data_IF_446670860519
#
_entry.id   IF_446670860519
#
_cell.length_a   1.000
_cell.length_b   1.000
_cell.length_c   1.000
_cell.angle_alpha   90.00
_cell.angle_beta   90.00
_cell.angle_gamma   90.00
#
_symmetry.space_group_name_H-M   'P 1'
#
loop_
_entity.id
_entity.type
_entity.pdbx_description
1 polymer ?
#
# COMPACT_ATOMS: atom_id res chain seq x y z
N UNK A 1 -7.15 5.23 -42.53
CA UNK A 1 -7.67 3.47 -42.30
C UNK A 1 -7.15 3.42 -40.49
N UNK A 2 -8.41 3.53 -39.65
CA UNK A 2 -7.96 3.18 -38.28
C UNK A 2 -8.12 2.28 -37.68
N UNK A 3 -7.17 0.78 -37.72
CA UNK A 3 -7.25 -0.19 -36.87
C UNK A 3 -7.67 0.13 -35.01
N UNK A 4 -8.55 0.00 -34.65
CA UNK A 4 -8.37 0.40 -32.97
C UNK A 4 -7.95 -1.00 -32.36
N UNK A 5 -6.78 -0.79 -31.40
CA UNK A 5 -5.91 -1.29 -30.98
C UNK A 5 -6.69 -1.58 -29.82
N UNK A 6 -8.14 -1.96 -29.21
CA UNK A 6 -8.39 -2.09 -28.54
C UNK A 6 -8.59 -3.83 -26.92
N UNK A 7 -7.29 -4.29 -27.43
CA UNK A 7 -7.06 -5.55 -26.69
C UNK A 7 -6.25 -5.09 -25.50
N UNK A 8 -6.29 -4.62 -23.99
CA UNK A 8 -5.91 -5.09 -22.75
C UNK A 8 -6.27 -6.55 -22.44
N UNK A 9 -5.37 -6.96 -22.97
CA UNK A 9 -4.85 -8.82 -22.70
C UNK A 9 -5.02 -8.61 -20.90
N UNK A 10 -5.70 -9.84 -20.53
CA UNK A 10 -5.91 -10.41 -18.99
C UNK A 10 -4.80 -9.90 -17.90
N UNK A 11 -4.67 -10.84 -17.07
CA UNK A 11 -3.35 -11.23 -16.17
C UNK A 11 -2.45 -11.35 -16.70
N UNK A 12 -1.32 -10.86 -16.91
CA UNK A 12 0.07 -11.71 -17.33
C UNK A 12 0.20 -13.41 -16.28
N UNK A 13 -0.66 -13.85 -17.37
CA UNK A 13 -0.42 -15.52 -16.19
C UNK A 13 1.59 -16.66 -16.87
N UNK A 14 1.70 -15.99 -18.03
CA UNK A 14 2.70 -16.56 -18.14
C UNK A 14 3.67 -15.30 -19.06
N UNK A 15 5.06 -15.54 -18.95
CA UNK A 15 6.40 -14.65 -19.77
C UNK A 15 5.71 -15.35 -21.30
N UNK A 16 5.49 -15.98 -22.04
CA UNK A 16 5.40 -16.32 -23.08
C UNK A 16 4.61 -15.13 -24.02
N UNK A 17 3.50 -14.81 -22.80
CA UNK A 17 2.20 -13.78 -23.50
C UNK A 17 3.33 -12.49 -23.46
N UNK A 18 4.16 -12.27 -22.66
CA UNK A 18 4.39 -11.19 -22.68
C UNK A 18 5.64 -10.72 -24.05
N UNK A 19 6.72 -12.37 -24.19
CA UNK A 19 7.23 -12.38 -25.25
C UNK A 19 6.70 -11.68 -27.07
N UNK A 20 5.44 -12.04 -26.97
CA UNK A 20 4.33 -12.38 -28.07
C UNK A 20 3.99 -10.97 -28.56
N UNK A 21 3.83 -10.08 -26.86
CA UNK A 21 3.82 -8.63 -27.33
C UNK A 21 5.20 -7.57 -27.85
N UNK A 22 6.04 -8.02 -27.14
CA UNK A 22 7.37 -7.65 -27.33
C UNK A 22 7.33 -6.83 -28.84
N UNK A 23 8.02 -5.71 -29.15
CA UNK A 23 7.87 -5.32 -30.67
C UNK A 23 9.55 -5.39 -31.12
N UNK A 24 10.09 -6.07 -31.98
CA UNK A 24 11.82 -6.06 -32.68
C UNK A 24 12.17 -6.44 -31.25
N UNK A 25 12.29 -7.73 -30.83
CA UNK A 25 13.32 -8.06 -29.99
C UNK A 25 14.44 -8.87 -30.76
N UNK A 26 14.59 -9.59 -31.91
CA UNK A 26 15.44 -9.81 -32.86
C UNK A 26 17.19 -9.49 -32.22
N UNK A 27 18.04 -10.75 -31.80
CA UNK A 27 19.05 -10.80 -31.56
C UNK A 27 19.06 -9.85 -30.21
N UNK A 28 18.58 -9.23 -29.83
CA UNK A 28 18.72 -8.44 -28.22
C UNK A 28 18.35 -9.28 -26.96
N UNK A 29 19.38 -8.90 -25.97
CA UNK A 29 19.44 -9.56 -24.87
C UNK A 29 18.13 -8.48 -23.89
N UNK A 30 16.84 -9.44 -23.80
CA UNK A 30 16.18 -9.12 -22.58
C UNK A 30 15.97 -9.08 -21.30
N UNK A 31 15.66 -7.90 -20.65
CA UNK A 31 15.13 -8.36 -18.83
C UNK A 31 13.76 -7.96 -18.96
N UNK A 32 13.30 -8.70 -18.24
CA UNK A 32 12.07 -8.64 -17.71
C UNK A 32 11.43 -8.17 -16.23
N UNK A 33 11.31 -7.23 -15.64
CA UNK A 33 11.06 -6.93 -14.33
C UNK A 33 12.69 -7.03 -13.25
N UNK A 34 13.62 -7.03 -14.27
CA UNK A 34 14.69 -7.44 -13.28
C UNK A 34 15.46 -8.62 -13.45
N UNK A 35 14.50 -9.74 -14.31
CA UNK A 35 15.07 -11.29 -14.48
C UNK A 35 15.49 -11.63 -15.97
N UNK A 36 16.25 -12.34 -16.08
CA UNK A 36 17.42 -12.57 -17.34
C UNK A 36 15.75 -13.57 -18.05
N UNK A 37 16.11 -13.91 -18.93
CA UNK A 37 14.84 -14.56 -20.20
C UNK A 37 14.85 -16.25 -19.74
N UNK A 38 16.43 -16.33 -19.19
CA UNK A 38 16.16 -17.90 -18.88
C UNK A 38 15.83 -18.53 -17.50
N UNK A 39 14.94 -17.58 -16.97
CA UNK A 39 14.66 -18.03 -15.45
C UNK A 39 13.43 -18.47 -15.57
N UNK A 40 13.26 -20.10 -15.70
CA UNK A 40 11.99 -20.73 -14.91
C UNK A 40 11.61 -20.67 -13.65
N UNK A 41 10.63 -20.05 -13.58
CA UNK A 41 9.74 -20.17 -12.21
C UNK A 41 9.12 -21.36 -12.12
N UNK A 42 9.55 -22.43 -10.73
CA UNK A 42 8.62 -23.38 -10.23
C UNK A 42 7.58 -22.58 -9.29
N UNK A 43 6.70 -22.89 -9.79
CA UNK A 43 5.21 -23.12 -8.41
C UNK A 43 3.72 -23.57 -9.13
N UNK A 44 3.21 -24.38 -8.59
CA UNK A 44 2.02 -25.08 -8.80
C UNK A 44 1.55 -26.02 -7.51
N UNK A 45 2.15 -26.60 -6.46
CA UNK A 45 1.12 -26.95 -5.84
C UNK A 45 0.61 -26.23 -4.51
N UNK A 46 1.72 -25.04 -4.15
CA UNK A 46 1.35 -24.49 -3.10
C UNK A 46 0.27 -23.38 -2.40
N UNK A 47 -0.41 -23.28 -4.13
CA UNK A 47 -1.55 -22.36 -3.94
C UNK A 47 -2.34 -22.97 -3.20
N UNK A 48 -2.91 -24.24 -3.49
CA UNK A 48 -4.70 -25.29 -2.96
C UNK A 48 -4.60 -24.72 -1.50
N UNK A 49 -3.48 -24.94 -0.70
CA UNK A 49 -3.15 -25.17 0.99
C UNK A 49 -3.41 -24.01 1.18
N UNK A 50 -2.76 -22.68 0.50
CA UNK A 50 -2.45 -20.91 1.08
C UNK A 50 -4.27 -20.87 1.28
N UNK A 51 -4.83 -21.36 0.27
CA UNK A 51 -6.04 -20.59 0.02
C UNK A 51 -7.42 -21.64 1.08
N UNK A 52 -7.31 -22.00 1.21
CA UNK A 52 -7.84 -22.62 2.44
C UNK A 52 -7.45 -22.30 3.90
N UNK A 53 -6.40 -21.96 4.10
CA UNK A 53 -5.79 -21.01 5.28
C UNK A 53 -6.45 -19.46 5.52
N UNK A 54 -5.98 -18.84 3.91
CA UNK A 54 -6.57 -17.41 4.04
C UNK A 54 -8.31 -17.73 4.69
N UNK A 55 -9.53 -18.20 3.89
CA UNK A 55 -10.48 -18.67 4.21
C UNK A 55 -10.89 -18.35 5.87
N UNK A 56 -10.00 -19.43 6.61
CA UNK A 56 -10.32 -19.66 7.92
C UNK A 56 -9.58 -18.56 8.70
N UNK A 57 -8.70 -17.92 8.58
CA UNK A 57 -7.93 -16.88 9.05
C UNK A 57 -9.06 -15.40 8.79
N UNK A 58 -9.74 -15.43 7.43
CA UNK A 58 -10.84 -14.55 7.47
C UNK A 58 -11.61 -14.39 8.30
N UNK A 59 -12.49 -15.75 8.93
CA UNK A 59 -13.70 -16.07 9.45
C UNK A 59 -12.98 -15.87 10.90
N UNK A 60 -11.90 -16.02 11.51
CA UNK A 60 -11.63 -15.71 12.81
C UNK A 60 -11.57 -14.20 12.83
N UNK A 61 -10.96 -13.29 11.77
CA UNK A 61 -10.69 -11.58 12.03
C UNK A 61 -12.41 -11.08 11.66
N UNK A 62 -13.40 -12.10 11.43
CA UNK A 62 -14.87 -11.44 11.14
C UNK A 62 -14.79 -11.27 12.49
N UNK A 63 -14.88 -12.49 13.67
CA UNK A 63 -15.13 -12.51 15.20
C UNK A 63 -14.72 -11.80 15.59
N UNK A 64 -13.29 -11.60 15.61
CA UNK A 64 -12.54 -10.42 16.41
C UNK A 64 -13.17 -9.91 15.88
N UNK A 65 -13.81 -9.56 15.01
CA UNK A 65 -13.77 -7.16 14.49
C UNK A 65 -15.17 -6.98 15.31
N UNK A 66 -15.77 -7.92 15.10
CA UNK A 66 -17.57 -7.89 16.14
C UNK A 66 -17.32 -8.11 17.59
N UNK A 67 -16.45 -8.67 18.09
CA UNK A 67 -16.25 -9.07 19.23
C UNK A 67 -15.40 -7.49 19.95
N UNK A 68 -14.99 -7.23 19.28
CA UNK A 68 -13.76 -5.73 19.22
C UNK A 68 -15.18 -4.50 19.25
N UNK A 69 -15.67 -4.36 18.71
CA UNK A 69 -16.80 -3.68 18.47
C UNK A 69 -17.71 -3.62 19.60
N UNK A 70 -18.57 -4.61 19.65
CA UNK A 70 -19.43 -5.08 21.41
C UNK A 70 -18.51 -4.72 22.65
N UNK A 71 -17.52 -5.22 22.30
CA UNK A 71 -16.50 -5.10 23.56
C UNK A 71 -16.13 -3.60 23.57
N UNK A 72 -15.67 -2.96 22.36
CA UNK A 72 -15.72 -1.58 22.84
C UNK A 72 -16.92 -0.83 23.39
N UNK A 73 -17.85 -0.72 22.47
CA UNK A 73 -19.43 -0.02 23.25
C UNK A 73 -20.00 -0.81 25.04
N UNK A 74 -19.85 -1.68 24.63
CA UNK A 74 -20.27 -2.14 26.28
C UNK A 74 -19.54 -1.98 27.47
N UNK A 75 -17.91 -1.92 27.13
CA UNK A 75 -16.76 -2.07 28.11
C UNK A 75 -17.03 -0.61 28.30
N UNK A 76 -17.00 0.25 27.46
CA UNK A 76 -16.61 1.80 26.86
C UNK A 76 -17.42 2.37 27.83
N UNK A 77 -19.17 1.67 28.28
CA UNK A 77 -19.64 2.63 29.49
C UNK A 77 -19.48 2.35 30.66
N UNK A 78 -18.79 1.55 31.22
CA UNK A 78 -18.05 1.12 32.44
C UNK A 78 -16.78 1.68 32.62
N UNK A 79 -15.79 1.20 31.71
CA UNK A 79 -14.77 2.54 31.42
C UNK A 79 -14.23 2.82 30.61
N UNK A 80 -13.68 4.28 30.28
CA UNK A 80 -13.27 4.68 28.77
C UNK A 80 -12.21 4.26 28.47
N UNK A 81 -11.35 3.86 29.30
CA UNK A 81 -10.07 3.25 29.07
C UNK A 81 -10.34 1.71 28.55
N UNK A 82 -11.20 1.38 28.45
CA UNK A 82 -11.04 -0.43 27.81
C UNK A 82 -12.21 0.63 26.76
N UNK A 83 -13.01 1.01 26.57
CA UNK A 83 -13.57 1.17 25.33
C UNK A 83 -12.40 1.47 24.36
N UNK A 84 -11.53 2.92 25.07
CA UNK A 84 -10.38 3.04 23.77
C UNK A 84 -9.36 2.15 23.27
N UNK A 85 -8.95 0.86 24.15
CA UNK A 85 -8.48 -0.51 24.42
C UNK A 85 -9.05 -1.19 23.04
N UNK A 86 -10.36 -1.29 23.30
CA UNK A 86 -11.18 -2.20 22.39
C UNK A 86 -10.73 -1.46 20.86
N UNK A 87 -11.02 -0.04 20.78
CA UNK A 87 -10.91 0.24 19.28
C UNK A 87 -9.66 0.34 18.95
N UNK A 88 -8.94 0.47 19.81
CA UNK A 88 -7.19 0.61 19.37
C UNK A 88 -6.61 -0.43 18.80
N UNK A 89 -6.88 -1.61 19.30
CA UNK A 89 -7.10 -3.08 19.26
C UNK A 89 -7.22 -3.50 17.48
N UNK A 90 -8.60 -3.10 17.31
CA UNK A 90 -8.72 -3.57 15.79
C UNK A 90 -7.77 -2.48 14.64
N UNK A 91 -7.00 -1.44 14.90
CA UNK A 91 -5.92 -0.59 14.18
C UNK A 91 -4.69 -1.33 14.25
N UNK A 92 -4.41 -2.27 15.63
CA UNK A 92 -3.16 -2.81 15.71
C UNK A 92 -3.53 -3.81 14.57
N UNK A 93 -4.57 -5.05 15.20
CA UNK A 93 -4.54 -6.28 14.59
C UNK A 93 -4.59 -6.09 12.78
N UNK A 94 -5.70 -4.86 12.38
CA UNK A 94 -5.37 -4.67 10.68
C UNK A 94 -4.41 -4.21 9.86
N UNK A 95 -3.72 -3.36 11.00
CA UNK A 95 -2.33 -2.84 11.08
C UNK A 95 -1.57 -3.59 10.75
N UNK A 96 -1.37 -4.56 11.87
CA UNK A 96 -0.16 -5.52 11.52
C UNK A 96 -0.18 -6.56 10.01
N UNK A 97 -1.42 -6.98 10.10
CA UNK A 97 -2.23 -7.83 8.58
C UNK A 97 -1.82 -7.51 7.55
N UNK A 98 -1.94 -6.33 7.37
CA UNK A 98 -1.72 -5.13 6.63
C UNK A 98 -0.33 -5.18 6.33
N UNK A 99 0.83 -4.95 7.38
CA UNK A 99 2.42 -4.67 7.26
C UNK A 99 2.84 -6.16 7.09
N UNK A 100 2.37 -7.22 7.37
CA UNK A 100 2.64 -8.63 6.77
C UNK A 100 2.39 -9.02 5.61
N UNK A 101 1.51 -8.75 4.97
CA UNK A 101 1.39 -8.73 3.36
C UNK A 101 2.26 -8.07 2.61
N UNK A 102 2.65 -6.54 3.19
CA UNK A 102 3.33 -5.47 2.26
C UNK A 102 4.93 -5.75 2.71
N UNK A 103 5.30 -6.37 3.74
CA UNK A 103 6.83 -6.72 3.86
C UNK A 103 7.34 -6.83 2.57
N UNK A 104 7.45 -7.75 1.68
CA UNK A 104 7.64 -8.12 0.75
C UNK A 104 7.78 -7.69 -0.72
N UNK A 105 7.03 -6.52 -0.48
CA UNK A 105 6.24 -5.63 -1.61
C UNK A 105 6.64 -4.05 -1.98
N UNK A 106 7.80 -3.90 -0.76
CA UNK A 106 8.19 -2.50 -0.90
C UNK A 106 7.43 -1.71 0.29
N UNK A 107 7.24 -1.76 1.70
CA UNK A 107 6.78 -1.06 2.32
C UNK A 107 6.60 0.45 2.31
N UNK A 108 5.29 0.83 2.41
CA UNK A 108 4.82 2.23 2.39
C UNK A 108 4.65 2.67 3.50
N UNK A 109 4.96 3.19 4.24
CA UNK A 109 5.06 4.43 5.36
C UNK A 109 3.91 4.04 6.18
N UNK A 110 2.81 4.19 5.14
CA UNK A 110 1.23 4.74 5.88
C UNK A 110 1.03 3.35 6.16
N UNK A 111 1.27 2.27 5.97
CA UNK A 111 0.85 0.97 6.71
C UNK A 111 1.39 0.87 7.81
N UNK A 112 2.76 1.22 8.00
CA UNK A 112 3.06 0.97 9.37
C UNK A 112 1.77 2.34 10.40
N UNK A 113 1.39 2.86 10.24
CA UNK A 113 0.43 4.37 10.84
C UNK A 113 -0.75 3.43 11.63
N UNK A 114 -0.76 2.28 10.82
CA UNK A 114 -2.38 1.44 11.52
C UNK A 114 -1.54 0.72 12.66
N UNK A 115 -1.08 0.23 12.58
CA UNK A 115 -0.28 -0.87 13.90
C UNK A 115 0.11 -0.07 14.82
N UNK A 116 0.91 1.38 14.88
CA UNK A 116 1.62 1.85 15.25
C UNK A 116 0.37 2.49 16.26
N UNK A 117 -0.28 3.01 15.51
CA UNK A 117 -1.86 4.06 16.28
C UNK A 117 -2.34 3.37 17.68
N UNK A 118 -2.58 1.56 16.71
CA UNK A 118 -3.39 0.78 17.57
C UNK A 118 -2.65 0.01 18.58
N UNK A 119 -1.24 0.46 18.45
CA UNK A 119 -0.36 0.14 19.66
C UNK A 119 -0.07 1.15 21.11
N UNK A 120 -0.20 2.42 20.21
CA UNK A 120 -0.30 3.64 21.33
C UNK A 120 -1.99 2.96 22.31
N UNK A 121 -3.64 3.18 21.13
CA UNK A 121 -4.25 3.34 21.91
C UNK A 121 -5.02 1.62 22.46
N UNK A 122 -4.02 1.21 22.61
CA UNK A 122 -4.25 -0.11 23.06
C UNK A 122 -3.30 -0.50 24.54
N UNK A 123 -1.93 -0.31 24.22
CA UNK A 123 -1.42 -0.30 25.31
C UNK A 123 -1.29 1.13 26.46
N UNK A 124 -1.07 2.04 26.12
CA UNK A 124 -1.36 2.87 27.19
C UNK A 124 -2.52 2.44 27.92
N UNK A 125 -3.41 2.55 27.82
CA UNK A 125 -4.71 2.10 28.89
C UNK A 125 -4.55 0.70 29.15
N UNK A 126 -4.02 -0.21 28.58
CA UNK A 126 -3.78 -1.07 29.15
C UNK A 126 -2.66 -1.42 30.64
N UNK A 127 -2.12 -0.45 29.97
CA UNK A 127 -0.61 -0.33 31.25
C UNK A 127 -1.52 0.46 32.13
N UNK A 128 -2.51 1.07 31.70
CA UNK A 128 -3.11 2.37 33.08
C UNK A 128 -3.76 1.52 33.61
N UNK A 129 -4.62 0.53 33.47
CA UNK A 129 -5.43 -0.45 34.03
C UNK A 129 -4.50 -1.32 34.62
N UNK A 130 -3.44 -1.97 34.27
CA UNK A 130 -2.53 -2.90 34.90
C UNK A 130 -2.01 -2.00 36.19
N UNK A 131 -1.71 -0.97 36.42
CA UNK A 131 -1.01 0.40 37.19
C UNK A 131 -2.26 0.15 38.56
N UNK A 132 -3.60 0.42 37.60
CA UNK A 132 -4.62 0.05 38.79
C UNK A 132 -4.24 -0.98 39.69
N UNK A 133 -4.19 -2.15 39.46
CA UNK A 133 -4.13 -3.36 40.07
C UNK A 133 -2.27 -3.42 41.28
N UNK A 134 -1.86 -2.62 40.78
CA UNK A 134 -0.42 -3.06 41.43
C UNK A 134 0.23 -1.44 41.95
N UNK A 135 0.05 -1.41 43.42
CA UNK A 135 -0.14 -0.13 44.82
C UNK A 135 1.00 0.29 44.03
N UNK A 136 1.60 -0.38 43.82
CA UNK A 136 4.06 0.57 43.60
C UNK A 136 3.96 1.10 42.42
N UNK A 137 2.99 1.07 41.54
CA UNK A 137 2.65 1.32 39.98
C UNK A 137 1.95 2.99 40.04
N UNK A 138 2.04 4.52 39.91
CA UNK A 138 1.16 5.36 39.78
C UNK A 138 0.46 5.47 38.45
N UNK A 139 -1.10 5.24 38.67
CA UNK A 139 -1.61 5.18 36.97
C UNK A 139 -1.26 6.85 36.76
N UNK A 140 -1.57 7.15 35.44
CA UNK A 140 -1.66 7.84 34.68
C UNK A 140 -2.78 8.52 34.45
N UNK A 141 -3.40 10.01 34.82
CA UNK A 141 -4.59 10.68 34.63
C UNK A 141 -5.15 10.15 32.98
N UNK A 142 -6.16 10.35 32.91
CA UNK A 142 -6.90 9.78 31.74
C UNK A 142 -6.98 10.86 30.74
N UNK A 143 -6.99 12.65 30.98
CA UNK A 143 -6.49 13.57 30.42
C UNK A 143 -5.02 13.15 29.66
N UNK A 144 -3.99 12.92 30.70
CA UNK A 144 -2.59 12.74 30.09
C UNK A 144 -2.64 11.81 28.84
N UNK A 145 -2.73 11.36 29.43
CA UNK A 145 -3.07 9.41 28.38
C UNK A 145 -4.29 10.27 26.91
N UNK A 146 -5.14 10.93 27.19
CA UNK A 146 -5.62 11.46 25.56
C UNK A 146 -4.62 12.65 25.31
N UNK A 147 -3.72 13.55 25.86
CA UNK A 147 -3.06 14.24 25.50
C UNK A 147 -1.78 13.65 24.71
N UNK A 148 -1.24 13.02 25.32
CA UNK A 148 -0.13 11.81 24.88
C UNK A 148 -0.44 11.37 23.82
N UNK A 149 -1.43 10.71 23.64
CA UNK A 149 -1.66 10.28 22.28
C UNK A 149 -2.14 11.26 21.21
N UNK A 150 -2.68 12.21 21.23
CA UNK A 150 -3.01 13.56 20.25
C UNK A 150 -1.44 13.76 20.01
N UNK A 151 -0.75 14.63 20.97
CA UNK A 151 0.39 14.83 20.37
C UNK A 151 1.70 13.59 19.62
N UNK A 152 1.41 12.15 20.22
CA UNK A 152 1.94 11.32 19.63
C UNK A 152 1.41 11.65 17.86
N UNK A 153 0.12 11.59 17.25
CA UNK A 153 -0.14 11.93 16.10
C UNK A 153 -0.05 12.95 15.11
N UNK A 154 0.14 14.00 16.09
CA UNK A 154 1.02 15.04 15.19
C UNK A 154 2.55 14.72 14.86
N UNK A 155 3.35 14.37 15.75
CA UNK A 155 4.22 13.59 15.44
C UNK A 155 4.60 12.52 14.23
N UNK A 156 3.60 11.69 14.37
CA UNK A 156 3.56 10.72 13.29
C UNK A 156 3.01 11.54 11.81
N UNK A 157 1.81 12.49 11.83
CA UNK A 157 1.58 13.20 10.88
C UNK A 157 2.97 13.56 10.10
N UNK A 158 3.51 14.59 11.24
CA UNK A 158 5.21 15.27 10.75
C UNK A 158 5.91 14.02 9.80
N UNK A 159 6.06 13.11 10.26
CA UNK A 159 6.97 12.00 9.82
C UNK A 159 6.39 11.60 8.12
N UNK A 160 4.95 11.06 8.50
CA UNK A 160 4.49 11.34 7.06
C UNK A 160 4.83 11.78 5.87
N UNK A 161 4.54 13.23 5.97
CA UNK A 161 4.64 14.11 5.32
C UNK A 161 6.33 14.08 4.63
N UNK A 162 6.91 14.21 5.91
CA UNK A 162 8.87 14.39 5.26
C UNK A 162 9.33 13.27 4.43
N UNK A 163 8.70 12.04 5.24
CA UNK A 163 8.92 10.96 4.40
C UNK A 163 8.89 10.76 3.28
N UNK A 164 7.38 10.74 2.86
CA UNK A 164 6.79 11.33 1.11
C UNK A 164 7.10 11.96 0.82
N UNK A 165 7.68 12.99 1.15
CA UNK A 165 8.30 14.36 0.46
C UNK A 165 10.02 13.61 -0.01
N UNK A 166 10.23 13.08 0.56
CA UNK A 166 11.63 12.66 0.82
C UNK A 166 11.81 11.89 -0.07
N UNK A 167 10.64 10.34 0.10
CA UNK A 167 11.03 9.62 -0.85
C UNK A 167 10.66 9.83 -2.38
N UNK A 168 9.80 11.15 -2.78
CA UNK A 168 9.55 11.39 -3.58
C UNK A 168 10.98 11.94 -4.70
N UNK A 169 11.32 13.06 -3.77
CA UNK A 169 12.93 13.11 -4.34
C UNK A 169 14.01 12.24 -4.58
N UNK A 170 14.09 11.73 -3.32
CA UNK A 170 15.23 10.06 -3.69
C UNK A 170 15.14 9.00 -4.63
N UNK A 171 13.82 9.50 -4.89
CA UNK A 171 12.88 8.20 -5.84
C UNK A 171 13.94 9.09 -7.82
N UNK A 172 13.23 10.31 -7.44
CA UNK A 172 13.29 11.43 -8.82
C UNK A 172 14.89 11.65 -9.28
N UNK A 173 15.68 11.85 -8.12
CA UNK A 173 17.20 11.87 -8.17
C UNK A 173 17.83 10.29 -8.39
N UNK A 174 17.23 9.11 -8.00
CA UNK A 174 17.93 8.11 -8.54
C UNK A 174 17.65 7.65 -9.85
N UNK A 175 16.33 8.36 -10.36
CA UNK A 175 15.96 7.66 -11.66
C UNK A 175 15.82 9.11 -11.94
N UNK A 176 16.97 9.50 -12.55
CA UNK A 176 17.38 10.85 -13.45
C UNK A 176 17.32 10.84 -15.26
N UNK A 177 17.30 9.42 -15.61
CA UNK A 177 17.60 9.67 -16.96
C UNK A 177 15.70 9.05 -17.68
N UNK A 178 16.24 10.31 -18.97
CA UNK A 178 14.32 9.50 -19.13
C UNK A 178 15.32 9.45 -20.74
N UNK A 179 14.04 8.23 -20.70
CA UNK A 179 14.13 7.39 -22.06
C UNK A 179 12.32 7.31 -22.65
N UNK A 180 12.52 7.12 -23.82
CA UNK A 180 11.19 7.28 -24.54
C UNK A 180 10.76 5.45 -24.41
N UNK A 181 9.51 5.03 -23.56
CA UNK A 181 9.23 3.76 -23.17
C UNK A 181 7.96 3.51 -24.42
N UNK A 182 8.10 2.84 -25.15
CA UNK A 182 6.45 2.19 -25.69
C UNK A 182 5.67 1.37 -24.79
N UNK A 183 4.29 1.43 -24.45
CA UNK A 183 3.54 0.81 -23.87
C UNK A 183 3.30 -0.29 -24.23
N UNK A 184 3.68 -1.79 -24.39
CA UNK A 184 3.42 -2.93 -25.10
C UNK A 184 2.04 -3.78 -24.26
N UNK A 185 1.69 -3.55 -23.73
CA UNK A 185 0.57 -3.98 -22.38
C UNK A 185 0.31 -3.33 -21.22
N UNK A 186 -1.15 -3.74 -21.42
CA UNK A 186 -1.76 -3.01 -20.02
C UNK A 186 -2.36 -4.40 -19.07
N UNK A 187 -1.66 -5.34 -18.29
CA UNK A 187 -2.14 -5.25 -17.24
C UNK A 187 -2.74 -5.05 -16.36
N UNK A 188 -4.16 -5.36 -15.80
CA UNK A 188 -5.30 -5.21 -15.38
C UNK A 188 -5.49 -6.10 -13.82
N UNK A 189 -6.28 -5.63 -12.79
CA UNK A 189 -6.35 -5.98 -11.81
C UNK A 189 -7.96 -6.02 -11.81
N UNK A 190 -8.88 -6.85 -11.95
CA UNK A 190 -10.44 -6.40 -11.41
C UNK A 190 -10.55 -6.13 -9.64
N UNK A 191 -10.75 -5.04 -9.70
CA UNK A 191 -11.11 -4.78 -8.13
C UNK A 191 -12.95 -4.54 -8.15
N UNK A 192 -13.68 -5.27 -6.87
CA UNK A 192 -14.53 -5.08 -6.46
C UNK A 192 -15.12 -3.66 -5.70
N UNK A 193 -15.80 -3.27 -5.57
CA UNK A 193 -16.33 -1.60 -5.05
C UNK A 193 -17.75 -2.17 -5.01
N UNK A 194 -18.31 -1.16 -3.90
CA UNK A 194 -19.74 -1.25 -3.45
C UNK A 194 -19.77 0.62 -3.27
N UNK A 195 -21.00 0.71 -4.82
CA UNK A 195 -21.18 2.22 -4.15
C UNK A 195 -21.83 2.58 -3.22
N UNK A 196 -22.22 3.88 -2.79
CA UNK A 196 -23.03 4.31 -1.50
C UNK A 196 -24.26 4.05 -1.47
N UNK A 197 -24.52 3.10 -3.07
CA UNK A 197 -26.23 2.26 -2.89
C UNK A 197 -26.20 0.80 -2.53
N UNK A 198 -24.86 0.55 -2.20
CA UNK A 198 -25.08 -1.03 -1.87
C UNK A 198 -24.40 -2.08 -3.31
N UNK A 199 -24.69 -1.29 -4.30
CA UNK A 199 -24.87 -1.69 -5.84
C UNK A 199 -23.15 -2.32 -5.89
N UNK A 200 -22.69 -3.52 -6.26
CA UNK A 200 -21.43 -4.13 -6.66
C UNK A 200 -21.05 -3.34 -8.00
N UNK A 201 -20.19 -3.06 -7.90
CA UNK A 201 -19.19 -2.05 -9.14
C UNK A 201 -17.48 -2.72 -9.28
N UNK A 202 -17.74 -3.21 -10.41
CA UNK A 202 -16.24 -3.98 -10.75
C UNK A 202 -15.75 -2.92 -11.57
N UNK A 203 -13.98 -2.46 -11.40
CA UNK A 203 -13.46 -1.26 -12.17
C UNK A 203 -12.18 -2.20 -11.82
N UNK A 204 -11.63 -1.58 -13.38
CA UNK A 204 -10.16 -2.37 -13.35
C UNK A 204 -9.29 -1.22 -13.24
N UNK A 205 -8.67 -1.71 -12.75
CA UNK A 205 -7.38 -0.81 -12.36
C UNK A 205 -6.30 -1.62 -13.01
N UNK A 206 -5.68 -0.66 -14.04
CA UNK A 206 -4.69 -0.91 -15.21
C UNK A 206 -2.93 -0.68 -14.17
N UNK A 207 -1.83 -1.71 -14.83
CA UNK A 207 -1.12 -1.53 -14.50
C UNK A 207 -0.14 -1.49 -16.62
N UNK A 208 0.28 -0.30 -16.93
CA UNK A 208 0.95 -0.69 -17.85
C UNK A 208 2.72 -1.22 -17.75
N UNK A 209 2.87 -1.90 -19.26
CA UNK A 209 4.03 -2.62 -19.39
C UNK A 209 4.86 -1.78 -20.30
N UNK A 210 6.07 -1.50 -19.58
CA UNK A 210 6.97 -0.44 -20.94
C UNK A 210 7.85 -1.28 -20.94
N UNK A 211 8.33 -1.22 -22.11
CA UNK A 211 9.27 -1.53 -23.35
C UNK A 211 10.20 -0.24 -23.74
N UNK A 212 11.50 -0.30 -23.64
CA UNK A 212 12.63 0.46 -23.76
C UNK A 212 14.02 0.03 -23.98
N UNK A 213 14.58 0.81 -24.74
CA UNK A 213 16.00 0.49 -25.28
C UNK A 213 16.85 0.54 -24.37
N UNK A 214 18.10 0.11 -23.55
CA UNK A 214 19.07 1.36 -23.08
C UNK A 214 20.49 0.35 -23.23
N UNK A 215 21.60 0.66 -24.03
CA UNK A 215 23.11 0.19 -24.18
C UNK A 215 22.79 -0.94 -24.99
N UNK A 216 21.86 -1.25 -26.35
CA UNK A 216 21.88 -2.64 -26.69
C UNK A 216 21.14 -3.68 -26.10
N UNK A 217 20.30 -3.41 -24.51
CA UNK A 217 19.52 -4.71 -24.18
C UNK A 217 17.94 -3.75 -23.91
N UNK A 218 17.39 -5.04 -24.67
CA UNK A 218 15.44 -4.53 -23.59
C UNK A 218 14.97 -4.93 -22.89
N UNK A 219 14.63 -3.87 -22.03
CA UNK A 219 14.01 -3.94 -20.80
C UNK A 219 12.70 -3.62 -21.26
N UNK A 220 12.13 -4.78 -20.03
CA UNK A 220 10.59 -4.70 -20.68
C UNK A 220 10.30 -4.40 -18.51
N UNK A 221 9.64 -3.50 -18.18
CA UNK A 221 9.07 -3.33 -16.67
C UNK A 221 7.60 -2.74 -16.61
N UNK A 222 6.90 -3.75 -15.63
CA UNK A 222 5.67 -3.89 -15.11
C UNK A 222 5.67 -2.06 -13.80
N UNK A 223 4.84 -1.40 -14.49
CA UNK A 223 4.25 -0.48 -13.13
C UNK A 223 4.40 -1.13 -11.70
N UNK A 224 4.78 -1.59 -10.36
CA UNK A 224 4.29 -2.17 -9.42
C UNK A 224 2.79 -1.57 -9.33
N UNK A 225 2.74 -0.39 -9.21
CA UNK A 225 1.16 0.69 -8.80
C UNK A 225 0.23 0.39 -10.27
N UNK A 226 -1.04 -0.40 -10.01
CA UNK A 226 -2.07 -0.33 -10.60
C UNK A 226 -2.48 1.46 -10.35
N UNK A 227 -2.98 1.91 -11.39
CA UNK A 227 -3.47 3.65 -10.93
C UNK A 227 -4.38 3.75 -12.57
N UNK A 228 -5.86 4.18 -12.32
CA UNK A 228 -6.39 4.41 -13.43
C UNK A 228 -6.43 6.04 -13.94
N UNK A 229 -5.31 6.62 -13.28
CA UNK A 229 -4.54 8.17 -13.99
C UNK A 229 -4.03 7.97 -15.12
N UNK A 230 -3.85 8.50 -15.91
CA UNK A 230 -3.50 8.74 -17.49
C UNK A 230 -2.91 7.04 -18.06
N UNK A 231 -4.23 6.38 -18.11
CA UNK A 231 -4.26 5.18 -18.77
C UNK A 231 -2.90 5.21 -20.21
N UNK A 232 -2.21 5.33 -19.98
CA UNK A 232 -1.23 4.56 -21.82
C UNK A 232 -1.80 3.62 -22.50
N UNK A 233 -2.00 4.20 -23.21
CA UNK A 233 -2.66 3.31 -24.77
C UNK A 233 -1.51 2.11 -25.26
N UNK A 234 -1.59 0.89 -25.35
CA UNK A 234 -1.16 -0.09 -26.18
C UNK A 234 -0.63 0.58 -27.14
N UNK A 235 0.40 0.86 -27.51
CA UNK A 235 0.98 1.10 -28.64
C UNK A 235 1.92 2.62 -28.21
N UNK A 236 1.29 3.57 -27.49
CA UNK A 236 1.30 4.61 -26.85
C UNK A 236 3.18 5.25 -26.13
N UNK A 237 3.24 5.82 -26.68
CA UNK A 237 5.00 6.22 -26.48
C UNK A 237 5.09 7.17 -25.02
N UNK A 238 5.66 7.41 -24.41
CA UNK A 238 5.78 8.40 -23.15
C UNK A 238 7.31 7.82 -22.35
N UNK A 239 7.35 9.26 -21.79
CA UNK A 239 8.82 9.14 -21.64
C UNK A 239 8.54 9.08 -20.20
N UNK A 240 9.47 7.93 -19.87
CA UNK A 240 9.80 7.43 -18.38
C UNK A 240 11.15 8.01 -17.79
N UNK A 241 11.08 8.00 -16.54
CA UNK A 241 12.53 8.14 -15.93
C UNK A 241 13.19 6.56 -15.39
N UNK A 242 14.47 6.14 -15.49
CA UNK A 242 15.05 5.15 -15.53
C UNK A 242 16.20 5.24 -14.45
N UNK A 243 16.25 4.47 -13.55
CA UNK A 243 18.23 4.54 -12.92
C UNK A 243 18.66 4.13 -14.09
N UNK A 244 19.73 5.01 -13.92
CA UNK A 244 20.85 4.98 -14.73
C UNK A 244 21.70 3.48 -14.41
N UNK A 245 21.89 3.39 -13.39
CA UNK A 245 22.58 1.88 -13.19
C UNK A 245 21.94 0.63 -12.85
N UNK A 246 20.53 0.48 -12.79
CA UNK A 246 19.70 -0.30 -12.28
C UNK A 246 18.59 -0.06 -13.54
N UNK A 247 18.31 -0.26 -14.84
CA UNK A 247 17.51 0.39 -15.77
C UNK A 247 16.15 -0.16 -15.58
N UNK A 248 15.99 -1.43 -14.84
CA UNK A 248 14.90 -2.17 -14.90
C UNK A 248 14.22 -1.50 -13.88
N UNK A 249 14.22 -0.24 -13.03
CA UNK A 249 13.76 0.23 -12.07
C UNK A 249 13.44 1.57 -13.01
N UNK A 250 12.21 1.41 -12.95
CA UNK A 250 11.29 3.03 -13.49
C UNK A 250 10.56 3.52 -12.80
N UNK A 251 10.89 5.06 -12.70
CA UNK A 251 9.96 5.85 -11.85
C UNK A 251 9.06 6.80 -12.63
N UNK A 252 7.91 6.66 -12.89
CA UNK A 252 7.04 7.81 -13.07
C UNK A 252 6.31 8.51 -11.73
N UNK A 253 6.23 10.36 -12.04
CA UNK A 253 6.09 10.86 -11.06
C UNK A 253 5.00 11.25 -11.19
N UNK A 254 3.95 10.45 -10.00
CA UNK A 254 2.99 11.15 -9.81
C UNK A 254 2.50 11.82 -8.93
N UNK A 255 1.69 12.67 -8.61
CA UNK A 255 1.19 14.22 -7.99
C UNK A 255 0.50 13.29 -6.78
N UNK A 256 -0.81 12.79 -7.08
CA UNK A 256 -1.74 12.19 -6.32
C UNK A 256 -0.47 10.95 -5.24
N UNK A 257 0.16 10.21 -5.63
CA UNK A 257 0.99 9.61 -4.92
C UNK A 257 1.90 10.00 -3.72
N UNK A 258 2.37 11.37 -3.68
CA UNK A 258 2.58 12.43 -3.25
C UNK A 258 1.60 13.22 -2.13
N UNK A 259 0.62 13.92 -2.49
CA UNK A 259 -0.38 14.24 -2.51
C UNK A 259 -1.16 13.64 -1.22
N UNK A 260 -1.70 12.51 -1.30
CA UNK A 260 -2.31 11.67 -0.61
C UNK A 260 -2.15 11.78 0.96
N UNK A 261 -0.57 10.91 0.58
CA UNK A 261 0.16 10.65 2.38
C UNK A 261 0.28 11.98 2.65
N UNK A 262 0.36 13.07 1.94
CA UNK A 262 0.76 14.55 2.73
C UNK A 262 -0.56 15.09 3.39
N UNK A 263 -1.85 14.99 2.54
CA UNK A 263 -2.91 15.02 2.81
C UNK A 263 -3.61 14.52 4.35
N UNK A 264 -3.04 12.98 4.36
CA UNK A 264 -3.42 12.22 5.85
C UNK A 264 -2.28 12.88 6.47
N UNK A 265 -1.32 12.76 6.42
CA UNK A 265 -0.14 13.57 7.75
C UNK A 265 -0.40 14.86 8.37
N UNK A 266 -1.30 15.96 7.09
CA UNK A 266 -1.78 17.27 7.35
C UNK A 266 -3.01 16.91 8.54
N UNK A 267 -3.85 15.98 8.14
CA UNK A 267 -5.24 15.49 8.99
C UNK A 267 -5.03 15.25 10.26
N UNK A 268 -3.87 14.31 10.53
CA UNK A 268 -3.08 13.53 11.46
C UNK A 268 -2.66 14.87 12.53
N UNK A 269 -1.85 15.84 12.47
CA UNK A 269 -1.37 17.22 12.50
C UNK A 269 -2.55 18.32 13.15
N UNK A 270 -3.65 18.79 12.06
CA UNK A 270 -4.61 19.47 12.20
C UNK A 270 -6.15 19.28 13.25
N UNK A 271 -6.24 17.86 13.12
CA UNK A 271 -7.42 17.45 13.98
C UNK A 271 -6.41 17.19 15.48
N UNK A 272 -5.46 16.43 15.51
CA UNK A 272 -5.38 16.54 17.03
C UNK A 272 -4.74 17.81 17.66
N UNK A 273 -4.33 18.88 16.96
CA UNK A 273 -4.49 20.65 17.30
C UNK A 273 -5.38 20.85 17.96
N UNK A 274 -6.48 20.89 16.69
CA UNK A 274 -7.74 21.49 17.36
C UNK A 274 -8.23 20.72 18.68
N UNK A 275 -8.49 19.33 18.86
CA UNK A 275 -8.63 18.76 19.72
C UNK A 275 -8.11 18.96 21.38
N UNK A 276 -6.91 18.79 21.01
CA UNK A 276 -5.55 19.68 22.11
C UNK A 276 -6.23 21.02 22.68
N UNK A 277 -7.04 21.76 22.12
CA UNK A 277 -7.53 23.26 22.24
C UNK A 277 -9.11 23.09 23.00
N UNK A 278 -9.39 22.34 22.84
CA UNK A 278 -10.87 21.95 23.25
C UNK A 278 -11.27 21.71 25.02
N UNK A 279 -9.81 20.48 24.96
CA UNK A 279 -9.61 19.95 25.85
C UNK A 279 -8.46 20.88 26.94
#
# INVERSE_FOLDING_TARGET
MNEPVTEAYGSLNSIEQLKQAMYDPMGKPVVINGIPDNYVPQKTEENALKNKVEDVLSVIFIIYFIAAIVGGMGLGEYDKLLGIACFGSLFLVVGLIVTFKTIGAGMNPLVLLFPYIGALMTGIPIYNIYCRTHPELTPVSFDSIVVLILRSFCVVGAVVIVFSITNHFRRMARCSEIVDARCIFLNYQIKQGHDAAGRSRSYRIYSPTWQYEKDGTVYVTSEFSSSNFETARVGSVSKIRIDPRTPWIIYRPNKLKVFIPCFIGVMFIVLPLVALRVI
#
